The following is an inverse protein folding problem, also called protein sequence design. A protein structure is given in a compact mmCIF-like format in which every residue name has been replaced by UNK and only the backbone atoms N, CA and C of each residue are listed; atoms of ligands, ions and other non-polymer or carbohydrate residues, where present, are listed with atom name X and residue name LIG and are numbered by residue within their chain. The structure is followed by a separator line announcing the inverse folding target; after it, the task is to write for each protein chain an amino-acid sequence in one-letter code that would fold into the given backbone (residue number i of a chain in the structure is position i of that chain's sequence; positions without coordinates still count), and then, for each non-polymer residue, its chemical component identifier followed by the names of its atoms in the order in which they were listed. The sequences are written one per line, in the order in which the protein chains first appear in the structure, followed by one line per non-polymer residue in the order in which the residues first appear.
data_IF_659784054020
#
_entry.id   IF_659784054020
#
_cell.length_a   1.000
_cell.length_b   1.000
_cell.length_c   1.000
_cell.angle_alpha   90.00
_cell.angle_beta   90.00
_cell.angle_gamma   90.00
#
_symmetry.space_group_name_H-M   'P 1'
#
loop_
_entity.id
_entity.type
_entity.pdbx_description
1 polymer ?
#
# COMPACT_ATOMS: atom_id res chain seq x y z
N UNK A 1 11.18 81.42 20.30
CA UNK A 1 12.46 82.10 21.17
C UNK A 1 13.49 81.81 20.52
N UNK A 2 14.48 82.61 20.32
CA UNK A 2 16.07 82.11 20.71
C UNK A 2 16.92 81.44 19.42
N UNK A 3 17.27 82.02 18.73
CA UNK A 3 18.45 81.56 18.06
C UNK A 3 19.39 81.09 18.91
N UNK A 4 20.30 79.74 18.49
CA UNK A 4 21.98 80.05 18.43
C UNK A 4 22.48 79.44 17.66
N UNK A 5 23.93 80.12 17.20
CA UNK A 5 24.89 80.25 15.94
C UNK A 5 25.57 79.67 15.85
N UNK A 6 25.87 79.54 14.32
CA UNK A 6 27.15 78.25 13.94
C UNK A 6 28.28 78.89 14.31
N UNK A 7 29.32 77.95 14.53
CA UNK A 7 30.36 78.60 14.85
C UNK A 7 31.10 77.67 13.11
N UNK A 8 31.02 78.94 11.64
CA UNK A 8 32.06 78.45 10.57
C UNK A 8 33.09 78.05 11.33
N UNK A 9 34.08 76.68 10.76
CA UNK A 9 34.87 76.34 10.86
C UNK A 9 35.60 75.88 9.61
N UNK A 10 36.03 76.90 8.93
CA UNK A 10 36.42 76.71 7.56
C UNK A 10 37.09 75.16 7.52
N UNK A 11 37.07 73.93 7.06
CA UNK A 11 38.18 73.35 6.87
C UNK A 11 38.65 73.50 5.43
N UNK A 12 39.65 73.56 5.22
CA UNK A 12 40.90 74.18 4.25
C UNK A 12 40.71 72.79 3.32
N UNK A 13 40.41 72.98 2.20
CA UNK A 13 40.33 71.99 0.78
C UNK A 13 41.61 70.87 0.86
N UNK A 14 42.90 71.73 1.25
CA UNK A 14 44.12 70.72 1.68
C UNK A 14 44.38 70.16 2.41
N UNK A 15 43.60 69.81 3.82
CA UNK A 15 43.61 68.84 4.81
C UNK A 15 42.45 67.63 4.42
N UNK A 16 41.63 67.97 3.71
CA UNK A 16 40.39 67.41 3.36
C UNK A 16 41.58 65.93 2.13
N UNK A 17 42.59 66.43 1.41
CA UNK A 17 43.64 66.03 0.60
C UNK A 17 44.64 65.05 1.32
N UNK A 18 44.93 64.99 2.17
CA UNK A 18 46.12 64.31 3.27
C UNK A 18 45.46 63.48 4.08
N UNK A 19 43.94 63.81 4.31
CA UNK A 19 43.34 62.35 4.88
C UNK A 19 43.08 61.02 4.09
N UNK A 20 43.29 60.87 2.65
CA UNK A 20 42.98 60.25 1.83
C UNK A 20 44.52 59.50 1.89
N UNK A 21 45.46 60.36 1.69
CA UNK A 21 46.90 59.44 1.16
C UNK A 21 46.87 58.17 2.50
N UNK A 22 46.73 58.62 3.69
CA UNK A 22 47.31 58.24 4.66
C UNK A 22 46.43 57.10 5.20
N UNK A 23 45.03 56.90 4.57
CA UNK A 23 44.20 55.69 4.46
C UNK A 23 44.47 54.82 3.29
N UNK A 24 45.13 55.04 2.05
CA UNK A 24 45.58 54.13 1.59
C UNK A 24 46.99 53.77 1.83
N UNK A 25 47.84 54.06 2.84
CA UNK A 25 48.78 53.44 3.19
C UNK A 25 48.99 52.42 4.26
N UNK A 26 47.81 52.58 4.92
CA UNK A 26 47.89 51.42 6.09
C UNK A 26 47.19 50.07 6.11
N UNK A 27 46.96 49.94 4.66
CA UNK A 27 46.46 48.78 4.43
C UNK A 27 47.14 47.60 3.50
N UNK A 28 47.89 48.33 3.66
CA UNK A 28 49.09 47.52 2.32
C UNK A 28 49.95 46.21 3.12
N UNK A 29 49.42 45.96 4.39
CA UNK A 29 50.26 45.09 5.95
C UNK A 29 49.43 44.14 6.30
N UNK A 30 48.18 43.57 5.98
CA UNK A 30 47.23 42.87 6.24
C UNK A 30 47.32 41.61 5.35
N UNK A 31 47.55 40.44 5.49
CA UNK A 31 47.53 39.42 4.52
C UNK A 31 46.37 39.41 3.80
N UNK A 32 46.41 39.13 2.54
CA UNK A 32 45.14 39.08 1.86
C UNK A 32 44.48 37.29 2.05
N UNK A 33 43.53 37.35 3.02
CA UNK A 33 42.83 36.14 3.96
C UNK A 33 42.02 35.81 3.08
N UNK A 34 41.44 36.92 2.08
CA UNK A 34 40.58 36.29 1.15
C UNK A 34 40.81 34.81 0.58
N UNK A 35 41.81 34.63 -0.60
CA UNK A 35 41.89 33.12 -0.86
C UNK A 35 41.86 32.08 0.54
N UNK A 36 42.29 32.25 2.01
CA UNK A 36 42.14 31.31 2.83
C UNK A 36 40.68 30.90 3.10
N UNK A 37 40.20 32.10 3.44
CA UNK A 37 38.19 32.67 3.46
C UNK A 37 37.76 31.42 2.40
N UNK A 38 38.04 31.84 1.09
CA UNK A 38 37.34 31.08 -0.20
C UNK A 38 37.49 29.46 -0.08
N UNK A 39 38.97 28.92 0.44
CA UNK A 39 39.30 27.90 0.59
C UNK A 39 38.33 27.04 1.86
N UNK A 40 38.27 27.98 2.84
CA UNK A 40 37.65 27.45 3.83
C UNK A 40 35.72 27.40 3.42
N UNK A 41 35.46 28.40 2.28
CA UNK A 41 33.87 27.99 2.07
C UNK A 41 34.21 27.05 1.23
N UNK A 42 34.82 26.84 -0.06
CA UNK A 42 34.68 26.06 -0.90
C UNK A 42 34.56 24.45 -0.12
N UNK A 43 35.58 24.23 1.41
CA UNK A 43 35.48 23.18 1.85
C UNK A 43 34.36 22.74 2.24
N UNK A 44 33.56 23.94 2.97
CA UNK A 44 32.19 23.45 3.80
C UNK A 44 31.51 23.75 2.33
N UNK A 45 31.56 24.08 1.48
CA UNK A 45 30.30 23.55 0.40
C UNK A 45 30.55 22.12 -0.38
N UNK A 46 31.60 21.61 -0.07
CA UNK A 46 31.88 20.06 -0.39
C UNK A 46 31.63 19.42 0.54
N UNK A 47 31.68 19.41 1.93
CA UNK A 47 31.25 18.83 2.96
C UNK A 47 29.52 19.15 2.72
N UNK A 48 28.78 19.65 2.83
CA UNK A 48 27.51 19.88 2.47
C UNK A 48 26.79 19.51 1.25
N UNK A 49 27.82 19.33 0.49
CA UNK A 49 27.34 18.66 -1.27
C UNK A 49 27.07 17.41 -0.77
N UNK A 50 28.80 16.52 -0.40
CA UNK A 50 28.46 15.11 -0.05
C UNK A 50 27.09 14.76 1.22
N UNK A 51 27.01 15.44 2.64
CA UNK A 51 26.06 15.44 3.34
C UNK A 51 24.64 15.54 2.60
N UNK A 52 24.41 16.36 1.66
CA UNK A 52 23.59 16.45 0.72
C UNK A 52 22.65 14.88 -0.25
N UNK A 53 24.10 14.32 -0.70
CA UNK A 53 24.03 13.20 -1.69
C UNK A 53 23.59 12.03 -0.81
N UNK A 54 24.48 11.94 0.55
CA UNK A 54 24.30 10.98 1.50
C UNK A 54 22.72 10.99 2.00
N UNK A 55 21.80 12.29 2.24
CA UNK A 55 21.13 12.03 2.43
C UNK A 55 19.70 11.54 1.79
N UNK A 56 19.84 12.33 0.51
CA UNK A 56 19.01 11.45 -1.11
C UNK A 56 19.92 9.98 -0.78
N UNK A 57 20.43 9.60 -0.71
CA UNK A 57 20.63 8.32 -1.25
C UNK A 57 20.17 7.45 -0.04
N UNK A 58 20.22 7.82 0.83
CA UNK A 58 19.49 7.31 2.64
C UNK A 58 17.97 7.50 2.32
N UNK A 59 17.25 8.46 2.07
CA UNK A 59 15.89 8.51 1.55
C UNK A 59 15.83 7.54 0.54
N UNK A 60 16.35 7.49 -0.44
CA UNK A 60 16.34 6.71 -1.23
C UNK A 60 15.86 5.07 -1.14
N UNK A 61 16.71 4.40 -0.79
CA UNK A 61 17.30 3.29 0.46
C UNK A 61 15.65 3.38 0.99
N UNK A 62 15.92 3.94 2.12
CA UNK A 62 14.26 4.14 3.16
C UNK A 62 13.18 3.63 1.97
N UNK A 63 12.74 4.57 1.30
CA UNK A 63 11.51 4.53 0.20
C UNK A 63 11.42 3.35 -0.51
N UNK A 64 12.54 2.30 -0.64
CA UNK A 64 12.43 1.88 -1.40
C UNK A 64 12.70 0.59 -0.23
N UNK A 65 13.04 0.26 0.44
CA UNK A 65 12.46 -0.64 1.63
C UNK A 65 11.03 -0.47 1.97
N UNK A 66 10.28 0.24 2.27
CA UNK A 66 9.22 0.58 2.54
C UNK A 66 8.07 0.33 1.14
N UNK A 67 8.87 0.61 0.06
CA UNK A 67 7.92 0.02 -0.90
C UNK A 67 8.15 -1.52 -1.10
N UNK A 68 9.40 -2.37 -0.54
CA UNK A 68 9.47 -3.64 -0.67
C UNK A 68 8.42 -4.32 0.20
N UNK A 69 8.30 -3.63 1.78
CA UNK A 69 7.40 -4.12 2.67
C UNK A 69 6.19 -3.96 2.31
N UNK A 70 5.70 -2.93 1.87
CA UNK A 70 4.25 -2.71 1.45
C UNK A 70 3.48 -3.41 0.30
N UNK A 71 4.44 -3.91 -0.61
CA UNK A 71 4.36 -4.71 -1.82
C UNK A 71 4.52 -6.17 -0.98
N UNK A 72 5.36 -6.64 -0.27
CA UNK A 72 5.13 -7.79 0.27
C UNK A 72 3.74 -8.34 0.85
N UNK A 73 3.48 -6.96 1.51
CA UNK A 73 2.27 -7.59 2.57
C UNK A 73 1.18 -7.75 1.57
N UNK A 74 0.93 -6.34 0.88
CA UNK A 74 -0.14 -6.60 -0.21
C UNK A 74 -0.19 -7.82 -1.27
N UNK A 75 0.97 -8.56 -1.31
CA UNK A 75 0.83 -10.09 -1.67
C UNK A 75 0.61 -11.14 -1.36
N UNK A 76 0.85 -11.12 0.47
CA UNK A 76 0.70 -12.13 0.99
C UNK A 76 -1.10 -11.95 0.91
N UNK A 77 -1.85 -10.79 1.40
CA UNK A 77 -3.58 -10.50 1.36
C UNK A 77 -3.99 -10.99 0.12
N UNK A 78 -3.64 -10.75 -0.88
CA UNK A 78 -4.08 -11.28 -2.06
C UNK A 78 -4.18 -12.77 -2.21
N UNK A 79 -2.23 -13.59 -2.20
CA UNK A 79 -2.81 -15.06 -1.71
C UNK A 79 -3.97 -15.48 -0.52
N UNK A 80 -3.77 -14.96 0.38
CA UNK A 80 -4.51 -15.50 1.82
C UNK A 80 -5.90 -15.12 1.45
N UNK A 81 -6.46 -14.28 0.46
CA UNK A 81 -7.57 -14.20 0.16
C UNK A 81 -7.94 -14.99 -1.32
N UNK A 82 -7.00 -15.31 -1.79
CA UNK A 82 -7.55 -16.51 -2.83
C UNK A 82 -7.52 -17.91 -2.42
N UNK A 83 -6.60 -18.25 -1.31
CA UNK A 83 -6.55 -19.10 -0.63
C UNK A 83 -8.09 -19.38 -0.11
N UNK A 84 -8.55 -18.22 1.06
CA UNK A 84 -10.04 -18.46 1.31
C UNK A 84 -11.16 -18.64 0.42
N UNK A 85 -11.06 -18.23 -0.84
CA UNK A 85 -12.16 -18.71 -1.72
C UNK A 85 -12.15 -19.80 -2.26
N UNK A 86 -10.40 -20.68 -2.65
CA UNK A 86 -10.86 -22.21 -2.71
C UNK A 86 -11.17 -23.11 -1.92
N UNK A 87 -10.88 -22.55 -0.26
CA UNK A 87 -11.63 -23.10 0.28
C UNK A 87 -12.79 -23.16 0.97
N UNK A 88 -13.95 -21.54 0.37
CA UNK A 88 -15.31 -21.74 0.50
C UNK A 88 -15.81 -22.83 -0.35
N UNK A 89 -15.12 -22.49 -1.44
CA UNK A 89 -15.66 -23.65 -2.99
C UNK A 89 -15.63 -24.93 -2.46
N UNK A 90 -14.36 -25.16 -2.30
CA UNK A 90 -14.72 -26.88 -1.31
C UNK A 90 -15.11 -27.06 -0.38
N UNK A 91 -15.74 -26.42 0.42
CA UNK A 91 -16.72 -25.99 1.57
C UNK A 91 -18.22 -26.61 0.65
N UNK A 92 -18.31 -25.67 -0.67
CA UNK A 92 -19.25 -25.66 -0.54
C UNK A 92 -19.84 -27.10 -1.96
N UNK A 93 -18.62 -27.95 -2.25
CA UNK A 93 -19.05 -29.27 -3.10
C UNK A 93 -18.89 -30.08 -2.19
N UNK A 94 -18.08 -29.89 -1.10
CA UNK A 94 -18.20 -31.24 0.48
C UNK A 94 -19.72 -31.39 0.85
N UNK A 95 -20.43 -29.69 0.74
CA UNK A 95 -21.94 -29.81 1.47
C UNK A 95 -22.44 -30.50 0.13
N UNK A 96 -22.85 -30.12 -1.23
CA UNK A 96 -23.18 -30.64 -2.36
C UNK A 96 -23.24 -31.93 -2.28
N UNK A 97 -22.09 -32.57 -2.06
CA UNK A 97 -21.94 -33.80 -2.45
C UNK A 97 -22.63 -34.74 -1.02
N UNK A 98 -22.70 -34.02 0.09
CA UNK A 98 -23.12 -34.69 1.43
C UNK A 98 -24.80 -34.71 1.12
N UNK A 99 -25.36 -33.81 0.29
CA UNK A 99 -26.64 -33.81 0.23
C UNK A 99 -26.80 -34.85 -1.22
N UNK A 100 -26.43 -34.79 -1.73
CA UNK A 100 -26.65 -35.65 -3.18
C UNK A 100 -25.94 -37.38 -2.35
N UNK A 101 -25.32 -37.38 -1.18
CA UNK A 101 -25.11 -38.78 -0.60
C UNK A 101 -26.18 -39.27 -0.06
N UNK A 102 -27.13 -38.64 0.61
CA UNK A 102 -28.44 -38.19 1.68
C UNK A 102 -29.47 -38.45 0.85
N UNK A 103 -29.72 -37.80 -0.31
CA UNK A 103 -30.90 -38.14 -1.19
C UNK A 103 -30.70 -39.63 -2.33
N UNK A 104 -29.50 -40.32 -2.17
CA UNK A 104 -29.54 -41.01 -2.91
C UNK A 104 -29.87 -42.38 -1.80
N UNK A 105 -29.10 -41.97 -0.49
CA UNK A 105 -29.90 -42.96 0.45
C UNK A 105 -31.33 -43.13 1.26
N UNK A 106 -31.36 -42.20 0.88
CA UNK A 106 -33.11 -41.80 1.23
C UNK A 106 -33.87 -42.57 -0.17
N UNK A 107 -33.61 -42.52 -1.31
CA UNK A 107 -34.43 -43.07 -2.80
C UNK A 107 -33.72 -44.75 -2.87
N UNK A 108 -32.82 -45.02 -2.06
CA UNK A 108 -33.17 -46.42 -1.68
C UNK A 108 -33.98 -46.57 -0.75
N UNK A 109 -33.85 -46.29 0.25
CA UNK A 109 -34.81 -46.35 1.47
C UNK A 109 -36.24 -46.88 0.99
N UNK A 110 -36.81 -45.54 0.33
CA UNK A 110 -37.99 -45.50 0.00
C UNK A 110 -38.45 -46.49 -1.26
N UNK A 111 -37.35 -47.07 -1.98
CA UNK A 111 -37.34 -47.76 -3.09
C UNK A 111 -37.56 -49.27 -2.53
N UNK A 112 -36.65 -49.81 -1.39
CA UNK A 112 -37.17 -51.02 -0.48
C UNK A 112 -38.35 -50.90 0.27
N UNK A 113 -38.61 -49.60 0.95
CA UNK A 113 -40.34 -50.06 1.39
C UNK A 113 -40.99 -49.97 0.33
N UNK A 114 -41.35 -49.41 -0.64
CA UNK A 114 -42.11 -49.33 -2.07
C UNK A 114 -42.53 -50.76 -2.20
N UNK A 115 -41.08 -51.85 -2.42
CA UNK A 115 -40.60 -53.42 -2.87
C UNK A 115 -41.69 -54.02 -1.57
N UNK A 116 -41.45 -53.42 -0.50
CA UNK A 116 -41.99 -54.61 0.82
C UNK A 116 -43.52 -54.03 0.95
N UNK A 117 -43.65 -52.97 0.29
CA UNK A 117 -45.64 -53.00 0.02
C UNK A 117 -45.95 -53.04 -0.84
N UNK A 118 -45.31 -52.96 -2.43
CA UNK A 118 -45.68 -53.86 -2.86
C UNK A 118 -46.28 -55.25 -2.96
N UNK A 119 -45.20 -56.16 -2.75
CA UNK A 119 -45.50 -57.80 -1.89
C UNK A 119 -46.59 -58.23 -0.96
N UNK A 120 -46.81 -56.96 0.22
CA UNK A 120 -47.68 -56.87 0.60
C UNK A 120 -49.33 -56.80 0.54
N UNK A 121 -49.11 -55.97 -0.76
CA UNK A 121 -50.58 -55.65 -1.83
C UNK A 121 -50.75 -57.20 -2.56
N UNK A 122 -50.07 -57.95 -3.30
CA UNK A 122 -49.99 -58.70 -3.63
C UNK A 122 -50.62 -59.71 -3.25
N UNK A 123 -50.08 -60.13 -1.74
CA UNK A 123 -50.39 -61.56 -0.98
C UNK A 123 -52.09 -61.33 -0.53
N UNK A 124 -52.40 -59.80 -0.61
CA UNK A 124 -53.93 -59.56 -0.03
C UNK A 124 -54.56 -59.06 -2.17
N UNK A 125 -54.09 -59.60 -3.09
CA UNK A 125 -54.63 -59.45 -4.15
C UNK A 125 -54.87 -58.41 -4.72
N UNK A 126 -54.44 -57.48 -4.22
CA UNK A 126 -54.18 -56.07 -4.80
C UNK A 126 -53.03 -55.89 -5.39
N UNK A 127 -52.89 -54.23 -5.93
CA UNK A 127 -52.01 -53.90 -6.50
C UNK A 127 -51.89 -51.99 -5.94
N UNK A 128 -50.16 -51.76 -6.03
CA UNK A 128 -50.08 -50.10 -5.82
C UNK A 128 -49.73 -50.01 -7.40
N UNK A 129 -50.83 -48.69 -7.11
CA UNK A 129 -50.78 -47.60 -8.79
C UNK A 129 -49.37 -47.13 -8.99
N UNK A 130 -48.93 -47.57 -10.23
CA UNK A 130 -47.44 -46.96 -10.38
C UNK A 130 -48.11 -45.77 -11.31
N UNK A 131 -48.16 -44.50 -10.98
CA UNK A 131 -47.83 -43.05 -11.30
C UNK A 131 -46.78 -43.23 -12.89
N UNK A 132 -47.55 -42.72 -13.90
CA UNK A 132 -46.60 -42.71 -15.21
C UNK A 132 -45.58 -41.80 -15.30
N UNK A 133 -45.13 -41.21 -13.95
CA UNK A 133 -44.28 -39.96 -13.88
C UNK A 133 -43.13 -40.78 -14.00
N UNK A 134 -42.64 -41.05 -14.95
CA UNK A 134 -41.01 -41.50 -15.06
C UNK A 134 -40.58 -40.03 -14.75
N UNK A 135 -39.64 -39.88 -13.40
CA UNK A 135 -39.21 -39.14 -13.16
C UNK A 135 -37.68 -38.68 -14.44
N UNK A 136 -37.64 -37.98 -14.86
CA UNK A 136 -37.15 -38.01 -15.75
C UNK A 136 -35.38 -38.03 -15.26
N UNK A 137 -34.55 -38.91 -15.40
CA UNK A 137 -33.22 -38.71 -15.03
C UNK A 137 -32.33 -37.40 -15.24
N UNK A 138 -32.58 -36.71 -15.60
CA UNK A 138 -32.30 -34.95 -15.62
C UNK A 138 -32.90 -34.34 -14.89
N UNK A 139 -34.63 -34.40 -14.21
CA UNK A 139 -34.70 -33.35 -13.36
C UNK A 139 -33.86 -33.36 -12.42
N UNK A 140 -33.03 -32.06 -11.83
CA UNK A 140 -32.98 -31.56 -10.79
C UNK A 140 -33.56 -31.38 -9.89
N UNK A 141 -33.73 -31.01 -8.73
CA UNK A 141 -34.43 -30.50 -7.70
C UNK A 141 -34.45 -29.36 -7.56
N UNK A 142 -34.03 -28.78 -8.66
CA UNK A 142 -33.73 -27.15 -8.47
C UNK A 142 -34.63 -26.28 -9.42
N UNK A 143 -35.41 -27.03 -10.44
CA UNK A 143 -36.84 -26.75 -11.25
C UNK A 143 -37.53 -26.95 -10.31
N UNK A 144 -37.86 -27.43 -9.33
CA UNK A 144 -39.29 -26.89 -8.37
C UNK A 144 -39.37 -26.24 -7.65
N UNK A 145 -38.57 -25.12 -7.50
CA UNK A 145 -38.68 -23.30 -6.80
C UNK A 145 -37.72 -22.58 -7.70
N UNK A 146 -38.33 -22.53 -9.03
CA UNK A 146 -38.61 -21.27 -9.55
C UNK A 146 -39.99 -20.73 -10.10
#
# INVERSE_FOLDING_TARGET
MFQQEKPSVGVSTQDRLMSTSFRYEMNKGKPDNSALRMQQAAQIEEVYFKQQKQLEQNKYQQFKAKWVEQSAWSNVALRESAVNKQRQQELLLLRKAHLTARRAALATLLQNEQRVYEQEFYSKGKALYKDMYQMDPQCTPLDLYR
#
